data_IF_901030251579
#
_entry.id   IF_901030251579
#
_cell.length_a   1.000
_cell.length_b   1.000
_cell.length_c   1.000
_cell.angle_alpha   90.00
_cell.angle_beta   90.00
_cell.angle_gamma   90.00
#
_symmetry.space_group_name_H-M   'P 1'
#
loop_
_entity.id
_entity.type
_entity.pdbx_description
1 polymer ?
#
# COMPACT_ATOMS: atom_id res chain seq x y z
N UNK A 1 12.23 -15.18 3.61
CA UNK A 1 11.53 -15.89 3.42
C UNK A 1 11.68 -16.91 2.37
N UNK A 2 10.64 -18.28 2.76
CA UNK A 2 10.74 -19.56 2.03
C UNK A 2 10.41 -19.10 0.24
N UNK A 3 11.12 -19.85 -0.49
CA UNK A 3 10.53 -19.87 -2.14
C UNK A 3 9.38 -20.60 -1.96
N UNK A 4 8.14 -20.50 -2.85
CA UNK A 4 7.34 -20.90 -2.72
C UNK A 4 7.03 -21.38 -4.51
N UNK A 5 7.08 -22.90 -4.94
CA UNK A 5 7.40 -23.29 -6.18
C UNK A 5 8.08 -22.64 -6.56
N UNK A 6 9.97 -23.32 -6.14
CA UNK A 6 10.65 -22.54 -6.55
C UNK A 6 10.69 -21.41 -6.90
N UNK A 7 10.02 -20.27 -6.72
CA UNK A 7 9.95 -18.62 -7.03
C UNK A 7 10.05 -18.10 -5.37
N UNK A 8 10.87 -16.96 -5.77
CA UNK A 8 10.83 -15.99 -4.42
C UNK A 8 9.37 -15.56 -4.43
N UNK A 9 9.23 -15.56 -3.08
CA UNK A 9 7.43 -15.67 -2.64
C UNK A 9 7.11 -13.92 -2.56
N UNK A 10 6.18 -12.99 -2.76
CA UNK A 10 5.99 -12.01 -1.94
C UNK A 10 4.50 -11.86 -1.82
N UNK A 11 4.06 -10.82 -0.35
CA UNK A 11 2.52 -11.16 0.07
C UNK A 11 2.44 -9.80 0.32
N UNK A 12 0.97 -9.57 0.62
CA UNK A 12 0.39 -8.37 1.04
C UNK A 12 -0.06 -8.21 2.42
N UNK A 13 -0.13 -9.80 3.01
CA UNK A 13 -0.64 -10.24 4.10
C UNK A 13 -0.25 -10.90 5.35
N UNK A 14 0.43 -10.98 6.44
CA UNK A 14 0.66 -11.71 7.28
C UNK A 14 -0.07 -11.78 8.50
N UNK A 15 0.18 -13.23 8.93
CA UNK A 15 -0.80 -13.25 10.44
C UNK A 15 0.45 -13.92 11.18
N UNK A 16 0.40 -13.62 12.48
CA UNK A 16 1.24 -13.99 13.68
C UNK A 16 0.05 -14.47 14.76
N UNK A 17 0.28 -16.03 14.75
CA UNK A 17 -0.49 -16.65 16.07
C UNK A 17 -1.82 -16.64 15.87
N UNK A 18 -2.27 -16.83 14.94
CA UNK A 18 -3.72 -16.12 14.12
C UNK A 18 -4.54 -15.11 13.92
N UNK A 19 -3.51 -14.16 14.52
CA UNK A 19 -3.91 -12.49 14.43
C UNK A 19 -3.13 -11.89 12.81
N UNK A 20 -3.72 -11.19 12.78
CA UNK A 20 -3.61 -9.95 11.43
C UNK A 20 -2.41 -9.36 11.92
N UNK A 21 -1.26 -9.36 11.89
CA UNK A 21 -0.61 -8.11 11.79
C UNK A 21 -0.53 -6.63 10.79
N UNK A 22 -0.13 -5.89 11.00
CA UNK A 22 -0.28 -4.60 10.28
C UNK A 22 0.67 -4.72 9.25
N UNK A 23 0.79 -4.17 7.63
CA UNK A 23 1.71 -4.09 7.05
C UNK A 23 1.96 -2.47 7.12
N UNK A 24 3.23 -2.26 7.34
CA UNK A 24 3.55 -1.19 8.25
C UNK A 24 3.58 0.15 7.31
N UNK A 25 2.87 0.89 8.61
CA UNK A 25 2.38 2.47 7.48
C UNK A 25 2.63 3.56 8.77
N UNK A 26 2.51 4.83 7.48
CA UNK A 26 3.14 6.00 8.20
C UNK A 26 2.12 6.42 9.75
N UNK A 27 0.90 5.95 9.71
CA UNK A 27 -0.29 6.58 10.52
C UNK A 27 -0.92 5.34 11.36
N UNK A 28 -0.84 5.39 12.22
CA UNK A 28 -1.54 3.73 13.52
C UNK A 28 -3.10 4.56 13.14
N UNK A 29 -3.23 5.44 13.65
CA UNK A 29 -5.20 6.10 13.30
C UNK A 29 -5.03 7.07 12.04
N UNK A 30 -6.16 6.27 11.41
CA UNK A 30 -6.44 7.20 10.13
C UNK A 30 -6.86 7.96 10.26
N UNK A 31 -7.39 8.27 11.67
CA UNK A 31 -7.97 10.17 11.53
C UNK A 31 -6.82 11.05 11.26
N UNK A 32 -5.63 10.47 11.75
CA UNK A 32 -4.72 11.50 11.41
C UNK A 32 -3.76 11.68 10.21
N UNK A 33 -4.44 10.92 8.88
CA UNK A 33 -3.82 11.18 7.69
C UNK A 33 -3.45 12.03 7.19
N UNK A 34 -2.49 12.57 6.17
CA UNK A 34 -2.52 13.52 5.67
C UNK A 34 -3.16 14.01 4.47
N UNK A 35 -3.46 15.15 3.97
CA UNK A 35 -4.43 15.83 2.69
C UNK A 35 -3.26 15.98 1.60
N UNK A 36 -3.52 15.14 0.55
CA UNK A 36 -3.04 15.72 -1.04
C UNK A 36 -3.49 17.68 -1.00
N UNK A 37 -2.29 18.41 -1.47
CA UNK A 37 -2.50 19.48 -2.21
C UNK A 37 -2.75 19.65 -3.19
N UNK A 38 -2.83 19.04 -4.35
CA UNK A 38 -3.26 19.10 -5.51
C UNK A 38 -3.07 18.09 -6.40
N UNK A 39 -3.37 18.10 -7.76
CA UNK A 39 -2.95 17.09 -8.73
C UNK A 39 -3.49 17.92 -9.66
N UNK A 40 -1.59 16.98 -10.72
CA UNK A 40 -1.48 17.93 -12.21
C UNK A 40 -1.53 16.56 -13.08
N UNK A 41 -2.87 16.34 -13.94
CA UNK A 41 -3.18 15.38 -14.32
C UNK A 41 -2.14 15.47 -15.81
N UNK A 42 -2.04 16.48 -16.37
CA UNK A 42 -1.34 16.54 -17.45
C UNK A 42 0.49 15.68 -17.20
N UNK A 43 1.14 15.97 -16.25
CA UNK A 43 2.23 15.78 -15.68
C UNK A 43 2.71 14.19 -14.81
N UNK A 44 0.87 13.87 -14.39
CA UNK A 44 0.82 13.02 -13.53
C UNK A 44 1.47 13.06 -12.13
N UNK A 45 1.27 14.11 -11.71
CA UNK A 45 1.90 14.79 -10.67
C UNK A 45 0.63 14.46 -9.23
N UNK A 46 1.37 13.85 -8.25
CA UNK A 46 0.11 14.27 -6.93
C UNK A 46 0.67 15.00 -6.05
N UNK A 47 0.62 15.85 -6.20
CA UNK A 47 1.16 16.88 -4.54
C UNK A 47 0.48 16.83 -3.24
N UNK A 48 1.55 16.62 -2.19
CA UNK A 48 1.44 16.38 -0.92
C UNK A 48 2.18 16.89 -0.19
N UNK A 49 2.38 17.42 0.92
CA UNK A 49 2.92 17.92 2.10
C UNK A 49 4.41 17.25 2.52
N UNK A 50 5.24 18.07 1.68
CA UNK A 50 6.60 17.20 2.18
C UNK A 50 7.27 16.51 2.97
N UNK A 51 6.46 16.64 4.63
CA UNK A 51 6.93 16.07 5.69
C UNK A 51 6.44 14.72 5.47
N UNK A 52 5.05 14.36 4.86
CA UNK A 52 4.59 13.35 4.60
C UNK A 52 5.03 12.27 4.16
N UNK A 53 5.96 12.74 3.21
CA UNK A 53 6.65 12.03 2.49
C UNK A 53 8.19 11.75 3.04
N UNK A 54 8.66 12.09 3.94
CA UNK A 54 9.98 12.29 4.46
C UNK A 54 10.51 11.03 4.78
N UNK A 55 10.06 10.33 5.84
CA UNK A 55 10.37 8.93 5.85
C UNK A 55 10.21 7.91 4.34
N UNK A 56 10.13 8.30 3.33
CA UNK A 56 9.89 6.90 2.54
C UNK A 56 10.93 7.92 1.19
N UNK A 57 11.56 9.14 1.22
CA UNK A 57 11.92 9.24 -0.39
C UNK A 57 13.15 8.59 -0.52
N UNK A 58 13.66 7.52 0.12
CA UNK A 58 14.44 6.41 0.42
C UNK A 58 14.12 4.98 -0.23
N UNK A 59 12.82 4.60 -0.02
CA UNK A 59 12.22 3.50 -0.01
C UNK A 59 12.02 3.03 -1.65
N UNK A 60 12.01 1.99 -1.68
CA UNK A 60 12.38 1.32 -3.23
C UNK A 60 10.82 0.84 -3.75
N UNK A 61 10.40 0.35 -3.04
CA UNK A 61 8.98 -0.19 -3.14
C UNK A 61 7.90 0.58 -2.17
N UNK A 62 7.83 1.79 -1.50
CA UNK A 62 6.74 2.56 -1.04
C UNK A 62 5.37 2.63 -1.70
N UNK A 63 4.25 2.72 -1.01
CA UNK A 63 2.93 2.60 -1.76
C UNK A 63 2.13 3.82 -0.99
N UNK A 64 1.00 4.29 -1.91
CA UNK A 64 0.53 5.68 -1.46
C UNK A 64 -0.86 4.59 -1.48
N UNK A 65 -2.01 4.63 -0.05
CA UNK A 65 -3.21 4.72 -0.57
C UNK A 65 -3.94 5.64 -0.34
N UNK A 66 -4.67 6.18 -1.63
CA UNK A 66 -5.50 7.41 -1.89
C UNK A 66 -6.78 7.26 -1.47
N UNK A 67 -7.44 8.05 -0.55
CA UNK A 67 -8.82 7.63 -0.50
C UNK A 67 -9.50 8.84 -1.51
N UNK A 68 -10.54 8.61 -2.27
CA UNK A 68 -11.19 9.60 -3.25
C UNK A 68 -12.32 9.00 -3.52
N UNK A 69 -13.11 9.58 -2.75
CA UNK A 69 -14.51 9.94 -2.57
C UNK A 69 -14.91 8.36 -2.32
N UNK A 70 -15.45 7.43 -2.65
CA UNK A 70 -16.11 5.96 -2.31
C UNK A 70 -15.23 4.49 -2.96
N UNK A 71 -13.72 4.94 -2.58
CA UNK A 71 -12.60 4.24 -3.47
C UNK A 71 -11.76 4.37 -2.40
N UNK A 72 -10.60 3.70 -2.61
CA UNK A 72 -9.33 3.58 -2.48
C UNK A 72 -8.89 3.22 -3.81
N UNK A 73 -7.56 3.93 -4.03
CA UNK A 73 -6.21 3.55 -5.05
C UNK A 73 -5.18 3.17 -4.65
N UNK A 74 -4.74 2.07 -4.80
CA UNK A 74 -3.20 1.37 -4.39
C UNK A 74 -2.02 1.83 -5.54
N UNK A 75 -1.53 3.22 -5.20
CA UNK A 75 -0.68 4.04 -5.93
C UNK A 75 1.23 3.73 -5.91
N UNK A 76 1.66 2.92 -6.53
CA UNK A 76 3.12 2.31 -6.06
C UNK A 76 4.40 3.82 -6.40
N UNK A 77 5.21 4.13 -5.37
CA UNK A 77 5.56 5.38 -5.71
C UNK A 77 6.68 5.53 -5.81
N UNK A 78 6.50 5.97 -7.29
CA UNK A 78 8.02 5.92 -8.67
C UNK A 78 8.91 6.98 -7.85
N UNK A 79 8.94 8.22 -7.96
CA UNK A 79 9.68 8.80 -7.32
C UNK A 79 8.84 10.29 -6.52
N UNK A 80 9.72 11.07 -5.66
CA UNK A 80 9.32 11.80 -4.91
C UNK A 80 10.44 13.20 -4.91
N UNK A 81 9.90 14.43 -5.31
CA UNK A 81 10.65 15.49 -5.65
C UNK A 81 10.35 16.46 -4.47
N UNK A 82 11.01 16.73 -3.55
CA UNK A 82 10.34 17.72 -2.63
C UNK A 82 10.46 19.65 -2.94
N UNK A 83 9.81 20.05 -2.93
CA UNK A 83 9.88 21.86 -3.61
C UNK A 83 9.21 22.93 -2.11
N UNK A 84 10.13 23.35 -1.65
CA UNK A 84 9.36 23.45 -0.33
C UNK A 84 9.04 23.04 0.73
N UNK A 85 7.40 22.96 0.87
CA UNK A 85 6.43 22.52 1.61
C UNK A 85 6.00 21.76 1.56
N UNK A 86 5.98 21.30 -0.22
CA UNK A 86 5.46 20.16 -1.17
C UNK A 86 6.24 19.56 -1.28
N UNK A 87 5.99 18.32 -1.94
CA UNK A 87 6.78 16.96 -2.73
C UNK A 87 5.55 17.04 -3.55
N UNK A 88 6.47 16.60 -4.94
CA UNK A 88 5.66 16.23 -5.93
C UNK A 88 6.13 14.61 -6.36
N UNK A 89 4.82 13.72 -6.20
CA UNK A 89 5.09 12.62 -6.43
C UNK A 89 4.48 11.75 -6.93
N UNK A 90 5.46 11.17 -7.73
CA UNK A 90 5.07 10.42 -9.27
C UNK A 90 4.82 8.71 -8.51
N UNK A 91 3.75 8.31 -9.67
CA UNK A 91 3.57 6.80 -9.55
C UNK A 91 4.15 5.75 -10.42
N UNK A 92 4.17 4.89 -10.42
CA UNK A 92 4.35 3.53 -11.35
C UNK A 92 3.53 3.56 -12.38
N UNK A 93 3.91 2.95 -13.98
CA UNK A 93 2.24 2.43 -14.86
C UNK A 93 2.35 1.00 -14.07
N UNK A 94 1.20 0.36 -14.10
CA UNK A 94 0.27 0.74 -15.44
C UNK A 94 -0.77 1.95 -14.32
N UNK A 95 -0.90 1.94 -13.43
CA UNK A 95 -1.56 2.65 -12.27
C UNK A 95 -1.48 3.93 -12.36
N UNK A 96 -0.47 4.80 -12.72
CA UNK A 96 -0.24 6.33 -12.76
C UNK A 96 -1.39 6.65 -13.89
N UNK A 97 -1.45 6.40 -15.10
CA UNK A 97 -1.87 6.53 -16.24
C UNK A 97 -3.46 6.87 -15.98
N UNK A 98 -3.76 4.97 -15.55
CA UNK A 98 -5.19 5.01 -14.98
C UNK A 98 -5.79 5.92 -13.80
N UNK A 99 -5.17 6.59 -13.08
CA UNK A 99 -5.08 7.21 -11.71
C UNK A 99 -5.71 8.81 -12.43
N UNK A 100 -4.79 8.83 -12.80
CA UNK A 100 -4.85 10.59 -13.12
C UNK A 100 -5.67 10.84 -14.63
N UNK A 101 -6.08 9.51 -15.62
CA UNK A 101 -6.62 9.99 -16.87
C UNK A 101 -8.79 9.64 -16.15
N UNK A 102 -8.85 8.73 -15.44
CA UNK A 102 -10.01 8.31 -15.28
C UNK A 102 -10.75 9.93 -14.13
N UNK A 103 -12.22 9.70 -14.86
CA UNK A 103 -12.72 10.66 -13.90
C UNK A 103 -13.65 10.54 -12.80
N UNK A 104 -14.04 9.52 -12.39
CA UNK A 104 -14.57 8.65 -11.41
C UNK A 104 -14.20 7.50 -10.64
N UNK A 105 -14.11 7.65 -9.50
CA UNK A 105 -13.71 8.55 -8.91
C UNK A 105 -12.57 9.42 -8.81
N UNK A 106 -12.06 10.24 -8.03
CA UNK A 106 -11.13 11.39 -8.41
C UNK A 106 -10.43 11.87 -7.09
N UNK A 107 -9.42 12.37 -7.31
CA UNK A 107 -9.36 12.92 -5.75
C UNK A 107 -10.05 14.48 -5.46
N UNK A 108 -10.19 14.30 -4.37
CA UNK A 108 -10.75 15.69 -3.74
C UNK A 108 -9.96 17.20 -3.30
N UNK A 109 -9.72 18.11 -4.46
CA UNK A 109 -9.13 18.90 -4.30
C UNK A 109 -10.14 20.26 -4.26
N UNK A 110 -9.87 20.87 -3.04
CA UNK A 110 -11.44 21.71 -2.44
C UNK A 110 -10.47 22.96 -1.62
N UNK A 111 -11.08 23.65 -1.37
CA UNK A 111 -10.77 25.31 -0.62
C UNK A 111 -11.27 25.33 1.06
N UNK A 112 -12.27 24.73 1.40
CA UNK A 112 -13.43 23.97 2.52
C UNK A 112 -12.08 23.14 3.50
N UNK A 113 -11.26 22.35 3.18
CA UNK A 113 -10.21 21.69 3.97
C UNK A 113 -11.16 19.51 3.80
N UNK A 114 -11.99 19.70 2.56
CA UNK A 114 -12.50 18.23 2.55
C UNK A 114 -11.10 17.52 1.42
N UNK A 115 -9.71 18.24 1.35
CA UNK A 115 -8.79 17.28 0.25
C UNK A 115 -8.90 15.73 0.78
N UNK A 116 -9.06 15.21 -0.30
CA UNK A 116 -8.90 13.55 -0.49
C UNK A 116 -7.13 13.71 0.83
N UNK A 117 -7.36 12.32 1.79
CA UNK A 117 -6.24 11.96 2.62
C UNK A 117 -5.71 11.03 1.89
N UNK A 118 -4.55 10.49 2.78
CA UNK A 118 -4.13 9.51 2.20
C UNK A 118 -3.08 8.65 3.37
N UNK A 119 -2.70 7.48 3.01
CA UNK A 119 -1.48 7.12 3.72
C UNK A 119 -0.62 6.43 3.23
N UNK A 120 0.73 6.09 3.81
CA UNK A 120 1.82 5.33 3.11
C UNK A 120 2.15 3.96 3.60
N UNK A 121 2.76 3.32 2.73
CA UNK A 121 2.74 1.68 3.31
C UNK A 121 3.98 1.04 2.56
N UNK A 122 4.44 -0.16 3.21
CA UNK A 122 5.29 -0.93 2.20
C UNK A 122 6.71 -0.58 2.34
N UNK A 123 7.46 0.36 3.36
CA UNK A 123 8.38 0.61 3.78
C UNK A 123 9.31 0.10 4.92
N UNK A 124 10.74 -0.10 4.84
CA UNK A 124 10.63 -0.13 6.29
C UNK A 124 11.01 0.75 7.15
N UNK A 125 10.98 2.25 6.80
CA UNK A 125 11.11 3.23 7.32
C UNK A 125 9.78 3.27 8.39
N UNK A 126 9.24 2.96 7.83
CA UNK A 126 7.82 2.82 8.67
C UNK A 126 7.30 1.64 9.51
N UNK A 127 8.21 0.79 9.88
CA UNK A 127 8.25 -0.12 10.72
C UNK A 127 8.88 0.33 12.15
N UNK A 128 7.78 0.99 12.63
CA UNK A 128 7.78 1.80 13.78
C UNK A 128 7.00 1.57 15.72
N UNK A 129 5.68 0.42 14.78
CA UNK A 129 4.80 0.38 16.34
C UNK A 129 4.84 -1.37 16.39
N UNK A 130 4.65 -2.16 17.46
CA UNK A 130 4.22 -3.31 17.59
C UNK A 130 3.04 -3.87 16.97
N UNK A 131 3.05 -4.75 16.11
CA UNK A 131 2.07 -5.46 15.62
C UNK A 131 2.48 -5.16 14.41
N UNK A 132 3.90 -4.33 13.40
CA UNK A 132 3.76 -4.07 12.38
C UNK A 132 5.00 -4.51 11.66
N UNK A 133 4.73 -5.10 10.69
CA UNK A 133 5.70 -6.14 9.61
C UNK A 133 5.82 -5.29 7.95
N UNK A 134 7.20 -5.95 7.61
CA UNK A 134 7.47 -5.18 6.22
C UNK A 134 8.61 -6.58 5.90
N UNK A 135 8.04 -6.65 4.37
CA UNK A 135 8.65 -7.84 3.92
C UNK A 135 9.55 -7.17 2.15
N UNK A 136 10.99 -7.51 2.93
CA UNK A 136 12.20 -6.52 1.90
C UNK A 136 12.18 -7.68 0.46
N UNK A 137 11.52 -7.92 -0.26
CA UNK A 137 11.72 -8.60 -1.08
C UNK A 137 12.83 -8.66 -2.13
N UNK A 138 13.68 -7.57 -2.18
CA UNK A 138 14.88 -7.48 -2.77
C UNK A 138 15.81 -8.76 -1.60
N UNK A 139 16.37 -8.81 -0.34
CA UNK A 139 17.03 -10.03 0.44
C UNK A 139 16.39 -11.29 0.87
N UNK A 140 14.22 -11.37 0.55
CA UNK A 140 13.72 -12.15 0.69
C UNK A 140 13.95 -12.25 2.35
N UNK A 141 13.60 -10.69 2.89
CA UNK A 141 13.51 -10.89 4.48
C UNK A 141 12.57 -10.42 4.88
N UNK A 142 12.03 -10.99 5.71
CA UNK A 142 10.22 -10.59 6.66
C UNK A 142 10.68 -9.82 7.97
N UNK A 143 10.58 -8.35 8.28
CA UNK A 143 10.51 -8.12 9.50
C UNK A 143 9.03 -7.59 10.45
N UNK A 144 9.17 -8.28 11.32
CA UNK A 144 8.00 -8.17 12.19
C UNK A 144 8.21 -7.55 13.58
N UNK A 145 7.71 -6.54 13.91
CA UNK A 145 7.65 -6.00 15.43
C UNK A 145 6.80 -6.90 16.56
N UNK A 146 7.58 -7.49 17.38
CA UNK A 146 5.82 -8.72 17.98
C UNK A 146 5.47 -7.59 18.79
N UNK A 147 4.21 -8.24 19.11
CA UNK A 147 3.57 -7.42 20.47
C UNK A 147 4.04 -7.98 22.25
N UNK A 148 3.82 -6.51 22.90
CA UNK A 148 4.66 -7.28 24.14
C UNK A 148 4.36 -8.31 24.72
N UNK A 149 5.37 -8.89 25.16
CA UNK A 149 5.70 -10.66 25.25
C UNK A 149 5.09 -11.48 24.44
N UNK A 150 5.04 -10.64 22.98
CA UNK A 150 4.73 -12.23 22.33
C UNK A 150 5.54 -12.94 21.82
N UNK A 151 5.10 -14.20 21.64
CA UNK A 151 5.96 -15.44 21.62
C UNK A 151 5.60 -15.52 19.88
N UNK A 152 6.74 -15.68 19.27
CA UNK A 152 6.50 -16.04 17.63
C UNK A 152 6.29 -17.48 17.49
N UNK A 153 5.23 -18.62 17.92
CA UNK A 153 4.47 -19.75 17.07
C UNK A 153 4.49 -19.91 16.18
N UNK A 154 3.99 -19.23 15.33
CA UNK A 154 3.03 -19.17 13.79
C UNK A 154 3.54 -18.20 13.24
N UNK A 155 3.61 -18.20 11.91
CA UNK A 155 3.63 -17.15 10.79
C UNK A 155 3.09 -17.36 9.29
N UNK A 156 2.06 -16.97 9.23
CA UNK A 156 1.10 -17.26 8.18
C UNK A 156 1.29 -15.90 7.04
N UNK A 157 1.32 -16.91 5.73
CA UNK A 157 1.75 -15.85 4.66
C UNK A 157 0.78 -16.48 3.44
N UNK A 158 0.05 -15.42 2.69
CA UNK A 158 -0.64 -16.17 1.70
C UNK A 158 -0.02 -16.37 0.14
N UNK A 159 -0.01 -17.53 -0.30
CA UNK A 159 0.78 -17.84 -1.38
C UNK A 159 -0.30 -18.25 -2.45
N UNK A 160 -1.35 -18.18 -2.78
CA UNK A 160 -2.16 -18.41 -3.38
C UNK A 160 -3.52 -17.70 -3.81
N UNK A 161 -4.09 -17.24 -5.01
CA UNK A 161 -5.03 -16.90 -4.52
C UNK A 161 -6.62 -17.17 -4.46
N UNK A 162 -6.55 -18.55 -5.03
CA UNK A 162 -7.96 -19.27 -5.08
C UNK A 162 -7.73 -20.83 -4.55
N UNK A 163 -8.10 -21.30 -3.22
CA UNK A 163 -8.41 -22.90 -2.72
C UNK A 163 -9.24 -23.68 -3.21
N UNK A 164 -10.03 -23.12 -3.81
CA UNK A 164 -11.27 -23.98 -4.49
C UNK A 164 -11.60 -23.25 -5.74
N UNK A 165 -11.70 -23.54 -6.98
CA UNK A 165 -12.77 -23.18 -8.57
C UNK A 165 -13.67 -23.73 -8.96
N UNK A 166 -15.11 -23.40 -8.52
CA UNK A 166 -15.78 -24.20 -9.32
C UNK A 166 -16.68 -23.54 -10.86
N UNK A 167 -15.83 -24.08 -11.96
CA UNK A 167 -16.10 -23.20 -13.33
C UNK A 167 -16.54 -24.05 -14.16
N UNK A 168 -17.67 -23.99 -14.68
CA UNK A 168 -17.91 -24.42 -15.75
C UNK A 168 -18.36 -23.95 -17.16
N UNK A 169 -18.75 -24.20 -18.05
CA UNK A 169 -19.38 -23.37 -19.12
C UNK A 169 -20.74 -22.79 -19.31
N UNK A 170 -21.55 -22.35 -20.21
CA UNK A 170 -22.68 -21.79 -20.71
C UNK A 170 -23.78 -23.42 -21.05
N UNK A 171 -22.77 -24.21 -21.99
CA UNK A 171 -23.14 -25.37 -22.25
C UNK A 171 -22.78 -26.55 -21.30
N UNK A 172 -22.13 -26.70 -20.81
CA UNK A 172 -21.88 -27.72 -19.55
C UNK A 172 -21.45 -26.88 -17.94
N UNK A 173 -23.03 -26.63 -17.51
CA UNK A 173 -22.49 -26.19 -16.00
C UNK A 173 -22.07 -27.22 -15.41
N UNK A 174 -21.76 -26.73 -13.99
CA UNK A 174 -21.34 -27.11 -13.30
C UNK A 174 -22.71 -27.91 -12.28
N UNK A 175 -23.10 -29.29 -11.48
CA UNK A 175 -24.49 -29.77 -11.40
C UNK A 175 -23.75 -30.68 -9.86
N UNK A 176 -24.28 -30.54 -8.94
CA UNK A 176 -24.86 -31.36 -7.89
C UNK A 176 -24.77 -32.86 -8.44
#
# INVERSE_FOLDING_TARGET
>A
VPSFNGRPLDFRQLWVNGRKAVRARDVADFEQMNRIRSVDVENEILWVPAASVTKIRKAKYAEMVLHEMWCVADLRIKSVTVQGDSAAVRFHSPESRIQFEHPWPRPMVTTDGHNSAFYLTNAFELLDQPGEWYHDIDSGKLYYYPLSGEEIKEAVVPAVETLVRVEGTLDEPVSN
#
